data_IF_431022867011
#
_entry.id   IF_431022867011
#
_cell.length_a   1.000
_cell.length_b   1.000
_cell.length_c   1.000
_cell.angle_alpha   90.00
_cell.angle_beta   90.00
_cell.angle_gamma   90.00
#
_symmetry.space_group_name_H-M   'P 1'
#
loop_
_entity.id
_entity.type
_entity.pdbx_description
1 polymer ?
#
# COMPACT_ATOMS: atom_id res chain seq x y z
N UNK A 1 0.20 2.16 -14.74
CA UNK A 1 0.24 0.31 -14.62
C UNK A 1 1.56 0.47 -15.41
N UNK A 2 2.34 -0.82 -15.17
CA UNK A 2 3.51 -0.97 -15.51
C UNK A 2 4.07 -2.78 -16.01
N UNK A 3 4.70 -2.97 -16.96
CA UNK A 3 4.97 -4.43 -16.94
C UNK A 3 5.55 -5.27 -15.95
N UNK A 4 5.20 -6.12 -15.25
CA UNK A 4 5.52 -7.34 -14.12
C UNK A 4 5.01 -6.97 -12.76
N UNK A 5 4.70 -5.29 -12.55
CA UNK A 5 3.83 -4.44 -11.48
C UNK A 5 2.52 -4.93 -11.68
N UNK A 6 1.96 -5.46 -10.23
CA UNK A 6 0.41 -5.19 -10.43
C UNK A 6 0.00 -3.57 -10.36
N UNK A 7 -1.08 -3.91 -11.60
CA UNK A 7 -2.04 -2.41 -11.49
C UNK A 7 -2.69 -2.00 -10.76
N UNK A 8 -2.97 -2.94 -9.31
CA UNK A 8 -3.66 -2.21 -8.09
C UNK A 8 -2.38 -1.19 -7.15
N UNK A 9 -1.52 -1.53 -7.44
CA UNK A 9 -0.59 -0.97 -6.86
C UNK A 9 -0.67 1.17 -7.40
N UNK A 10 -0.69 1.81 -6.76
CA UNK A 10 -0.91 3.04 -7.41
C UNK A 10 0.34 3.49 -7.38
N UNK A 11 0.62 4.47 -8.69
CA UNK A 11 2.24 5.23 -8.29
C UNK A 11 2.63 5.85 -7.02
N UNK A 12 1.83 6.15 -6.33
CA UNK A 12 2.20 6.81 -4.73
C UNK A 12 2.44 5.55 -3.84
N UNK A 13 1.79 4.61 -4.11
CA UNK A 13 2.10 3.21 -3.29
C UNK A 13 3.10 2.56 -3.69
N UNK A 14 3.74 2.47 -5.02
CA UNK A 14 4.72 2.04 -5.74
C UNK A 14 6.54 3.00 -5.16
N UNK A 15 5.70 4.34 -5.02
CA UNK A 15 6.74 4.69 -4.43
C UNK A 15 7.26 5.06 -3.06
N UNK A 16 5.99 4.60 -2.04
CA UNK A 16 6.04 4.92 -0.83
C UNK A 16 7.03 3.35 -0.36
N UNK A 17 6.50 1.86 -1.15
CA UNK A 17 7.04 0.71 -1.00
C UNK A 17 8.51 0.68 -0.83
N UNK A 18 8.92 1.74 -2.32
CA UNK A 18 10.53 1.70 -2.46
C UNK A 18 11.36 2.61 -1.37
N UNK A 19 10.84 3.35 -1.26
CA UNK A 19 11.41 4.55 0.05
C UNK A 19 11.82 3.64 1.33
N UNK A 20 10.59 2.72 1.71
CA UNK A 20 10.66 1.85 2.94
C UNK A 20 12.04 1.29 3.23
N UNK A 21 12.78 1.49 3.95
CA UNK A 21 13.68 0.82 4.61
C UNK A 21 13.27 -0.47 5.49
N UNK A 22 14.55 -0.90 5.96
CA UNK A 22 14.43 -2.02 6.95
C UNK A 22 14.02 -1.30 8.60
N UNK A 23 12.74 -2.10 8.57
CA UNK A 23 12.31 -2.01 10.03
C UNK A 23 10.94 -0.85 10.16
N UNK A 24 10.63 -0.14 8.80
CA UNK A 24 9.35 0.11 8.35
C UNK A 24 8.35 -0.36 8.19
N UNK A 25 7.18 0.08 8.74
CA UNK A 25 6.07 -0.42 8.77
C UNK A 25 4.98 0.56 7.72
N UNK A 26 3.80 -0.28 7.00
CA UNK A 26 3.11 0.21 6.67
C UNK A 26 1.50 -0.68 7.30
N UNK A 27 0.77 0.05 7.22
CA UNK A 27 -0.64 -0.59 7.83
C UNK A 27 -1.53 -0.31 6.40
N UNK A 28 -2.26 -1.65 5.67
CA UNK A 28 -3.60 -1.68 5.35
C UNK A 28 -4.76 -1.75 5.98
N UNK A 29 -5.42 -0.70 5.84
CA UNK A 29 -6.28 -0.52 6.75
C UNK A 29 -7.45 -0.98 6.07
N UNK A 30 -9.44 -0.99 7.06
CA UNK A 30 -10.05 -1.51 6.14
C UNK A 30 -10.62 0.17 5.94
N UNK A 31 -11.98 0.54 5.58
CA UNK A 31 -12.31 1.14 5.21
C UNK A 31 -13.38 2.21 6.45
N UNK A 32 -13.29 1.56 7.65
CA UNK A 32 -13.54 2.23 8.94
C UNK A 32 -12.59 2.66 9.75
N UNK A 33 -11.43 1.99 9.29
CA UNK A 33 -10.10 2.62 10.14
C UNK A 33 -10.01 4.72 10.20
N UNK A 34 -9.47 4.99 10.83
CA UNK A 34 -9.53 6.14 11.11
C UNK A 34 -8.18 6.93 10.43
N UNK A 35 -7.63 6.05 9.80
CA UNK A 35 -5.93 6.28 9.22
C UNK A 35 -5.76 8.04 8.78
N UNK A 36 -6.92 8.96 8.81
CA UNK A 36 -6.36 10.19 8.15
C UNK A 36 -6.30 11.21 10.11
N UNK A 37 -6.81 10.57 11.07
CA UNK A 37 -6.33 11.21 12.07
C UNK A 37 -5.09 10.32 13.02
N UNK A 38 -4.12 9.01 12.20
CA UNK A 38 -2.81 8.74 12.68
C UNK A 38 -1.99 9.47 12.78
N UNK A 39 -1.54 10.31 11.89
CA UNK A 39 -0.31 10.97 11.90
C UNK A 39 0.49 10.76 10.75
N UNK A 40 0.98 9.42 10.32
CA UNK A 40 1.70 8.63 9.10
C UNK A 40 0.57 9.57 7.64
N UNK A 41 1.76 9.45 6.51
CA UNK A 41 0.56 9.47 5.51
C UNK A 41 -0.28 8.47 5.04
N UNK A 42 -1.23 9.11 4.01
CA UNK A 42 -2.33 8.00 3.96
C UNK A 42 -2.37 8.39 2.38
N UNK A 43 -2.42 7.13 1.91
CA UNK A 43 -2.41 6.32 0.39
C UNK A 43 -3.92 5.78 0.22
N UNK A 44 -5.00 6.53 -0.63
CA UNK A 44 -6.15 6.19 -0.69
C UNK A 44 -6.26 4.37 -2.00
N UNK A 45 -6.88 3.56 -1.10
CA UNK A 45 -7.26 2.52 -2.30
C UNK A 45 -8.80 2.39 -2.08
N UNK A 46 -9.40 3.61 -2.27
CA UNK A 46 -10.76 3.26 -2.19
C UNK A 46 -11.36 1.83 -3.36
N UNK A 47 -12.28 0.92 -2.85
CA UNK A 47 -13.26 -0.21 -3.75
C UNK A 47 -12.10 -1.53 -3.85
N UNK A 48 -10.80 -0.99 -3.26
CA UNK A 48 -9.76 -2.47 -3.09
C UNK A 48 -10.09 -3.61 -2.01
N UNK A 49 -9.71 -4.52 -2.29
CA UNK A 49 -9.62 -5.35 -1.11
C UNK A 49 -8.29 -5.49 -0.18
N UNK A 50 -8.15 -5.29 0.88
CA UNK A 50 -7.12 -5.87 1.61
C UNK A 50 -5.89 -6.85 1.15
N UNK A 51 -6.89 -7.77 0.70
CA UNK A 51 -6.42 -9.37 0.11
C UNK A 51 -5.77 -8.92 -1.44
N UNK A 52 -6.22 -8.24 -2.02
CA UNK A 52 -5.83 -8.03 -3.46
C UNK A 52 -4.28 -7.19 -3.22
N UNK A 53 -4.41 -5.99 -2.30
CA UNK A 53 -3.03 -5.44 -2.22
C UNK A 53 -2.26 -6.03 -1.68
N UNK A 54 -2.42 -6.86 -0.43
CA UNK A 54 -1.52 -7.89 0.16
C UNK A 54 -0.85 -8.67 -0.76
N UNK A 55 -1.52 -9.46 -1.77
CA UNK A 55 -1.31 -10.51 -3.43
C UNK A 55 -0.69 -9.45 -4.03
N UNK A 56 -0.74 -8.12 -4.27
CA UNK A 56 -0.16 -7.34 -5.27
C UNK A 56 1.14 -6.84 -4.26
N UNK A 57 1.24 -6.54 -3.36
CA UNK A 57 2.69 -6.20 -2.90
C UNK A 57 3.66 -7.35 -2.41
N UNK A 58 3.09 -8.44 -2.40
CA UNK A 58 4.05 -9.92 -1.78
C UNK A 58 5.26 -9.91 -2.50
N UNK A 59 5.55 -9.73 -3.54
CA UNK A 59 6.56 -10.13 -4.64
C UNK A 59 7.34 -9.07 -4.24
N UNK A 60 6.96 -7.70 -3.50
CA UNK A 60 8.31 -6.62 -3.57
C UNK A 60 8.22 -5.98 -2.47
N UNK A 61 7.71 -6.88 -1.14
CA UNK A 61 7.85 -6.41 -0.05
C UNK A 61 8.83 -7.78 0.84
N UNK A 62 9.89 -7.33 1.82
CA UNK A 62 11.13 -8.42 2.39
C UNK A 62 10.85 -8.11 4.01
#
# INVERSE_FOLDING_TARGET
MLKTISPLISPDLLKVLAEMGHGDEIIFSDAHFPAHSMGPQVIRADGLRVSDLLQAIIPLFE
#
